data_IF_368577874973
#
_entry.id   IF_368577874973
#
_cell.length_a   1.000
_cell.length_b   1.000
_cell.length_c   1.000
_cell.angle_alpha   90.00
_cell.angle_beta   90.00
_cell.angle_gamma   90.00
#
_symmetry.space_group_name_H-M   'P 1'
#
loop_
_entity.id
_entity.type
_entity.pdbx_description
1 polymer ?
#
# COMPACT_ATOMS: atom_id res chain seq x y z
N UNK A 1 -16.01 6.14 -25.76
CA UNK A 1 -15.20 7.05 -24.90
C UNK A 1 -15.42 6.62 -23.31
N UNK A 2 -13.77 6.44 -23.49
CA UNK A 2 -13.39 5.81 -21.84
C UNK A 2 -13.56 6.72 -20.53
N UNK A 3 -14.10 6.36 -20.31
CA UNK A 3 -14.27 7.62 -18.83
C UNK A 3 -12.90 7.74 -18.34
N UNK A 4 -11.96 8.53 -18.41
CA UNK A 4 -10.96 8.48 -17.41
C UNK A 4 -11.22 8.52 -16.02
N UNK A 5 -10.63 7.91 -14.83
CA UNK A 5 -10.79 7.31 -13.57
C UNK A 5 -9.80 8.51 -13.10
N UNK A 6 -10.63 9.59 -12.36
CA UNK A 6 -10.26 10.42 -11.30
C UNK A 6 -9.10 10.25 -10.61
N UNK A 7 -8.24 11.18 -10.55
CA UNK A 7 -7.25 10.77 -9.14
C UNK A 7 -7.31 10.09 -8.12
N UNK A 8 -7.74 10.80 -7.19
CA UNK A 8 -8.50 9.71 -5.71
C UNK A 8 -9.08 8.72 -5.97
N UNK A 9 -10.16 8.50 -6.95
CA UNK A 9 -10.40 7.08 -7.06
C UNK A 9 -9.29 6.46 -7.31
N UNK A 10 -8.57 6.86 -8.63
CA UNK A 10 -7.36 5.91 -8.90
C UNK A 10 -6.44 5.33 -7.61
N UNK A 11 -5.79 6.37 -6.85
CA UNK A 11 -5.48 6.22 -5.54
C UNK A 11 -5.68 4.96 -4.94
N UNK A 12 -7.35 5.46 -4.45
CA UNK A 12 -8.37 4.33 -3.91
C UNK A 12 -8.15 3.15 -4.59
N UNK A 13 -8.18 2.75 -5.85
CA UNK A 13 -7.91 1.40 -6.57
C UNK A 13 -7.15 0.94 -6.35
N UNK A 14 -6.31 1.56 -6.86
CA UNK A 14 -4.66 1.14 -6.12
C UNK A 14 -4.62 0.47 -4.57
N UNK A 15 -4.57 1.18 -4.00
CA UNK A 15 -5.05 0.70 -2.04
C UNK A 15 -6.08 -0.87 -2.44
N UNK A 16 -7.06 -1.00 -3.09
CA UNK A 16 -7.59 -2.09 -2.88
C UNK A 16 -6.84 -3.09 -3.08
N UNK A 17 -6.52 -2.96 -4.59
CA UNK A 17 -5.38 -3.72 -5.62
C UNK A 17 -4.42 -4.08 -4.47
N UNK A 18 -3.35 -3.23 -4.38
CA UNK A 18 -2.32 -3.49 -3.24
C UNK A 18 -2.47 -4.56 -2.04
N UNK A 19 -4.06 -4.40 -1.23
CA UNK A 19 -4.98 -5.07 -0.47
C UNK A 19 -4.95 -6.84 -0.46
N UNK A 20 -6.19 -6.65 -2.17
CA UNK A 20 -6.36 -7.70 -2.30
C UNK A 20 -5.09 -8.86 -2.66
N UNK A 21 -4.42 -8.27 -3.10
CA UNK A 21 -2.89 -8.90 -3.40
C UNK A 21 -2.70 -9.75 -2.67
N UNK A 22 -1.76 -8.86 -1.35
CA UNK A 22 -1.16 -9.26 -0.43
C UNK A 22 -1.67 -10.35 0.05
N UNK A 23 -3.05 -10.35 0.54
CA UNK A 23 -4.37 -11.38 1.62
C UNK A 23 -4.15 -12.30 0.61
N UNK A 24 -4.41 -12.17 -0.41
CA UNK A 24 -4.43 -13.69 -1.54
C UNK A 24 -2.92 -14.58 -1.55
N UNK A 25 -2.03 -13.51 -1.69
CA UNK A 25 -0.39 -13.88 -1.61
C UNK A 25 -0.55 -15.08 -0.11
N UNK A 26 -0.85 -14.21 0.83
CA UNK A 26 -0.19 -14.82 1.88
C UNK A 26 -1.04 -16.10 2.03
N UNK A 27 -2.60 -16.11 1.63
CA UNK A 27 -3.54 -17.38 1.62
C UNK A 27 -2.88 -18.32 1.24
N UNK A 28 -2.82 -18.06 0.15
CA UNK A 28 -1.79 -19.02 -1.22
C UNK A 28 -0.94 -19.67 0.04
N UNK A 29 0.24 -19.00 0.85
CA UNK A 29 1.31 -19.72 0.81
C UNK A 29 1.02 -20.61 1.75
N UNK A 30 -0.01 -20.51 2.77
CA UNK A 30 -0.32 -21.14 3.65
C UNK A 30 -1.47 -22.26 3.07
N UNK A 31 -1.45 -22.48 1.69
CA UNK A 31 -2.47 -23.35 1.14
C UNK A 31 -4.05 -23.34 1.59
N UNK A 32 -4.41 -22.18 2.22
CA UNK A 32 -5.48 -21.91 2.16
C UNK A 32 -6.44 -21.93 1.24
N UNK A 33 -7.75 -21.56 1.07
CA UNK A 33 -8.93 -21.59 -0.31
C UNK A 33 -8.76 -20.22 -0.44
N UNK A 34 -9.14 -19.80 -1.89
CA UNK A 34 -9.06 -18.33 -2.36
C UNK A 34 -9.61 -17.60 -1.31
N UNK A 35 -9.19 -16.10 -1.63
CA UNK A 35 -10.63 -15.20 -1.06
C UNK A 35 -11.37 -15.19 -1.49
N UNK A 36 -12.78 -15.35 -0.77
CA UNK A 36 -14.05 -15.11 -0.82
C UNK A 36 -14.51 -13.81 -0.46
N UNK A 37 -14.58 -12.98 -1.26
CA UNK A 37 -14.77 -11.62 -1.16
C UNK A 37 -16.48 -10.93 -0.71
N UNK A 38 -16.50 -10.70 0.44
CA UNK A 38 -18.10 -10.57 0.55
C UNK A 38 -19.11 -9.80 -0.68
N UNK A 39 -20.53 -9.94 -0.71
CA UNK A 39 -21.15 -9.76 -1.81
C UNK A 39 -21.29 -7.93 -1.35
N UNK A 40 -21.32 -7.16 -2.67
CA UNK A 40 -21.04 -5.32 -2.66
C UNK A 40 -22.54 -5.41 -1.92
N UNK A 41 -22.54 -4.67 -0.77
CA UNK A 41 -22.89 -3.56 -0.46
C UNK A 41 -23.39 -2.11 -0.71
N UNK A 42 -24.77 -2.04 -0.79
CA UNK A 42 -25.25 -0.64 -1.63
C UNK A 42 -24.59 0.21 -0.38
N UNK A 43 -24.06 1.72 -0.64
CA UNK A 43 -23.67 2.59 -0.69
C UNK A 43 -23.25 3.74 -1.23
N UNK A 44 -22.79 5.10 -0.96
CA UNK A 44 -22.27 5.84 -1.49
C UNK A 44 -20.97 5.55 -1.08
N UNK A 45 -19.69 6.26 -2.07
CA UNK A 45 -18.49 6.69 -1.26
C UNK A 45 -18.38 7.95 -0.36
N UNK A 46 -17.50 8.00 0.86
CA UNK A 46 -17.40 8.72 1.55
C UNK A 46 -17.31 10.30 1.20
N UNK A 47 -16.57 10.17 -0.27
CA UNK A 47 -16.09 11.00 -0.80
C UNK A 47 -15.05 12.15 0.18
N UNK A 48 -14.39 11.86 1.23
CA UNK A 48 -13.84 12.58 2.14
C UNK A 48 -12.59 12.71 1.49
N UNK A 49 -11.91 14.17 1.63
CA UNK A 49 -11.00 14.72 0.62
C UNK A 49 -9.96 15.64 1.82
N UNK A 50 -8.66 15.45 1.75
CA UNK A 50 -8.01 16.58 2.75
C UNK A 50 -7.99 17.54 1.86
N UNK A 51 -8.02 18.84 3.09
CA UNK A 51 -7.95 20.26 2.52
C UNK A 51 -6.69 20.68 0.94
N UNK A 52 -5.46 19.97 1.69
CA UNK A 52 -3.90 20.17 0.84
C UNK A 52 -3.35 19.23 0.13
N UNK A 53 -4.39 18.89 -0.55
CA UNK A 53 -3.78 17.97 -1.86
C UNK A 53 -2.64 18.94 -3.00
N UNK A 54 -1.79 18.62 -3.08
CA UNK A 54 -0.74 19.11 -3.92
C UNK A 54 -0.03 17.84 -5.13
N UNK A 55 0.49 18.32 -6.20
CA UNK A 55 0.93 17.58 -6.89
C UNK A 55 2.45 17.22 -6.22
N UNK A 56 2.86 15.79 -6.42
CA UNK A 56 4.10 15.64 -5.92
C UNK A 56 5.41 14.98 -7.24
N UNK A 57 6.77 15.26 -6.82
CA UNK A 57 7.85 14.97 -8.53
C UNK A 57 7.67 13.27 -8.00
N UNK A 58 7.87 12.67 -6.66
CA UNK A 58 8.29 11.49 -6.77
C UNK A 58 6.82 10.46 -6.81
N UNK A 59 5.53 11.26 -6.84
CA UNK A 59 4.91 10.56 -7.10
C UNK A 59 4.24 10.47 -8.45
N UNK A 60 3.07 10.03 -9.05
CA UNK A 60 2.33 10.25 -10.40
C UNK A 60 1.01 10.12 -9.90
N UNK A 61 0.55 10.57 -8.40
CA UNK A 61 -0.39 10.50 -7.80
C UNK A 61 -0.87 12.20 -6.90
N UNK A 62 -1.66 12.49 -6.30
CA UNK A 62 -1.55 13.80 -6.05
C UNK A 62 -1.48 13.50 -4.22
N UNK A 63 -1.03 13.86 -3.73
CA UNK A 63 -0.28 13.48 -1.85
C UNK A 63 -0.95 15.07 -1.39
N UNK A 64 -1.30 14.51 -0.12
CA UNK A 64 -1.16 15.63 0.69
C UNK A 64 0.28 16.35 1.61
N UNK A 65 -0.09 17.41 1.32
CA UNK A 65 1.44 18.52 1.40
C UNK A 65 1.57 18.70 2.54
N UNK A 66 3.14 19.16 3.02
CA UNK A 66 3.62 19.20 1.58
C UNK A 66 4.62 17.93 0.99
N UNK A 67 4.71 17.92 -0.30
CA UNK A 67 5.36 16.81 -0.97
C UNK A 67 6.56 16.31 -0.64
N UNK A 68 6.97 15.46 -1.33
CA UNK A 68 8.69 15.30 -1.42
C UNK A 68 9.59 15.62 -0.27
N UNK A 69 9.20 15.24 1.28
CA UNK A 69 9.56 15.58 2.19
C UNK A 69 10.35 14.12 2.81
N UNK A 70 9.21 13.09 2.67
CA UNK A 70 9.22 11.86 2.38
C UNK A 70 9.43 10.78 1.78
N UNK A 71 9.78 9.32 1.57
CA UNK A 71 9.89 8.40 0.81
C UNK A 71 8.66 8.73 -0.26
N UNK A 72 8.56 8.33 -1.25
CA UNK A 72 7.28 8.04 -2.33
C UNK A 72 6.30 7.62 -1.63
N UNK A 73 6.60 6.13 -1.26
CA UNK A 73 5.78 4.92 -0.28
C UNK A 73 5.14 5.63 0.43
N UNK A 74 5.73 6.28 1.38
CA UNK A 74 5.06 6.98 2.55
C UNK A 74 4.05 8.07 2.56
N UNK A 75 4.13 9.12 1.37
CA UNK A 75 3.15 9.58 0.90
C UNK A 75 1.83 9.12 0.03
N UNK A 76 2.29 7.99 -0.88
CA UNK A 76 1.55 7.37 -1.93
C UNK A 76 -0.07 7.39 -1.43
N UNK A 77 -0.33 7.10 -0.34
CA UNK A 77 -1.51 7.31 -0.44
C UNK A 77 -2.66 8.01 0.11
N UNK A 78 -1.54 9.36 0.70
CA UNK A 78 -2.25 10.31 1.74
C UNK A 78 -3.47 10.96 1.67
N UNK A 79 -3.58 11.43 0.24
CA UNK A 79 -4.81 11.74 -0.93
C UNK A 79 -6.18 10.89 0.08
N UNK A 80 -5.94 9.76 0.19
CA UNK A 80 -7.22 8.68 0.25
C UNK A 80 -6.84 8.62 1.65
N UNK A 81 -7.58 8.93 2.74
CA UNK A 81 -7.03 8.71 4.35
C UNK A 81 -7.34 7.26 4.78
N UNK A 82 -8.43 6.97 4.38
CA UNK A 82 -9.27 5.66 4.83
C UNK A 82 -8.34 4.15 4.48
N UNK A 83 -7.65 5.05 2.42
CA UNK A 83 -6.99 4.10 1.87
C UNK A 83 -5.46 3.98 2.75
N UNK A 84 -4.73 5.24 2.97
CA UNK A 84 -3.30 4.96 3.93
C UNK A 84 -3.41 4.11 5.21
N UNK A 85 -4.53 4.64 6.08
CA UNK A 85 -4.65 3.72 7.02
C UNK A 85 -4.91 2.50 7.07
N UNK A 86 -5.38 1.81 5.71
CA UNK A 86 -5.57 0.64 5.91
C UNK A 86 -4.36 -0.31 5.02
N UNK A 87 -3.43 0.55 3.97
CA UNK A 87 -2.37 0.11 3.20
C UNK A 87 -1.21 -0.09 5.06
N UNK A 88 -0.86 1.34 5.57
CA UNK A 88 0.24 0.59 6.45
C UNK A 88 -0.62 0.04 7.68
N UNK A 89 -1.74 -0.49 8.16
CA UNK A 89 -1.83 -1.51 8.92
C UNK A 89 -1.43 -2.89 8.04
N UNK A 90 -1.70 -2.72 7.50
CA UNK A 90 -1.55 -4.19 6.42
C UNK A 90 0.15 -3.99 5.99
N UNK A 91 0.91 -2.95 5.90
CA UNK A 91 2.39 -3.30 5.92
C UNK A 91 3.33 -3.60 7.44
N UNK A 92 2.49 -2.44 8.34
CA UNK A 92 2.84 -3.45 9.69
C UNK A 92 2.98 -4.56 10.53
N UNK A 93 1.38 -5.21 9.84
CA UNK A 93 1.59 -6.79 10.26
C UNK A 93 2.03 -7.56 9.19
N UNK A 94 2.14 -7.40 8.06
CA UNK A 94 3.12 -8.34 7.23
C UNK A 94 4.80 -7.78 6.78
N UNK A 95 5.25 -6.83 7.17
CA UNK A 95 6.92 -6.25 7.24
C UNK A 95 7.20 -5.79 8.32
N UNK A 96 8.06 -5.10 8.24
CA UNK A 96 8.51 -3.83 8.82
C UNK A 96 7.81 -2.82 8.61
N UNK A 97 7.68 -2.28 10.05
CA UNK A 97 6.60 -1.35 10.47
C UNK A 97 7.36 0.23 10.13
N UNK A 98 6.63 1.20 9.64
CA UNK A 98 8.22 2.39 8.91
C UNK A 98 8.47 2.50 9.89
N UNK A 99 7.86 2.85 11.49
CA UNK A 99 9.08 3.75 12.49
C UNK A 99 10.05 3.06 13.17
N UNK A 100 10.15 1.54 12.82
CA UNK A 100 11.14 0.41 13.05
C UNK A 100 12.55 0.06 12.00
N UNK A 101 11.70 0.69 10.70
CA UNK A 101 12.91 0.72 9.55
C UNK A 101 14.50 1.17 9.92
N UNK A 102 14.21 2.21 11.08
CA UNK A 102 15.79 2.61 11.63
C UNK A 102 16.61 1.74 12.13
N UNK A 103 15.94 0.97 12.48
CA UNK A 103 16.79 -0.29 13.55
C UNK A 103 17.39 -1.10 12.29
N UNK A 104 18.47 -1.58 11.80
CA UNK A 104 19.15 -2.67 10.99
C UNK A 104 19.28 -4.01 11.47
N UNK A 105 19.15 -3.66 13.16
CA UNK A 105 18.66 -5.27 13.62
C UNK A 105 17.51 -5.47 14.19
N UNK A 106 16.36 -5.15 13.22
CA UNK A 106 14.90 -5.29 13.83
C UNK A 106 14.57 -6.99 13.60
N UNK A 107 13.97 -7.57 14.19
CA UNK A 107 13.40 -8.81 13.91
C UNK A 107 11.57 -9.14 14.37
N UNK A 108 11.64 -9.91 13.38
CA UNK A 108 10.26 -10.82 13.51
C UNK A 108 9.92 -12.28 13.87
N UNK A 109 9.61 -12.65 14.72
CA UNK A 109 9.76 -14.18 15.12
C UNK A 109 10.95 -14.60 15.07
N UNK A 110 11.34 -15.14 14.10
CA UNK A 110 12.66 -15.83 13.74
C UNK A 110 13.03 -15.35 12.33
N UNK A 111 12.38 -14.65 11.86
CA UNK A 111 13.16 -13.46 10.54
C UNK A 111 13.75 -12.37 11.34
N UNK A 112 15.38 -12.09 10.77
CA UNK A 112 16.01 -11.10 10.74
C UNK A 112 15.49 -9.99 9.73
N UNK A 113 16.02 -8.53 9.79
CA UNK A 113 15.08 -7.85 8.68
C UNK A 113 16.65 -8.01 7.72
N UNK A 114 17.67 -8.53 7.68
CA UNK A 114 18.07 -8.96 6.40
C UNK A 114 17.90 -10.26 5.37
N UNK A 115 16.93 -10.79 6.08
CA UNK A 115 16.00 -11.95 5.63
C UNK A 115 14.96 -11.67 4.85
N UNK A 116 14.27 -10.99 5.77
CA UNK A 116 12.96 -10.35 4.88
C UNK A 116 13.33 -9.40 4.03
N UNK A 117 13.99 -8.23 3.80
CA UNK A 117 14.66 -7.37 2.63
C UNK A 117 14.83 -8.38 1.66
N UNK A 118 15.72 -9.37 1.56
CA UNK A 118 16.22 -10.92 0.87
C UNK A 118 15.22 -11.03 -0.22
N UNK A 119 14.12 -11.30 0.87
CA UNK A 119 12.74 -11.88 0.53
C UNK A 119 11.83 -10.64 -0.49
N UNK A 120 11.91 -9.74 -0.03
CA UNK A 120 11.51 -8.55 -0.31
C UNK A 120 12.38 -8.07 -1.82
N UNK A 121 13.44 -8.57 -1.66
CA UNK A 121 14.01 -7.34 -2.96
C UNK A 121 14.06 -8.74 -4.39
N UNK A 122 14.07 -10.03 -3.91
CA UNK A 122 13.62 -11.46 -4.85
C UNK A 122 12.33 -10.76 -5.35
N UNK A 123 11.01 -10.88 -4.76
CA UNK A 123 10.11 -10.40 -4.95
C UNK A 123 9.69 -9.64 -6.10
N UNK A 124 10.27 -8.64 -5.60
CA UNK A 124 10.44 -6.86 -6.34
C UNK A 124 10.84 -7.30 -7.35
N UNK A 125 12.29 -7.90 -7.69
CA UNK A 125 13.10 -8.24 -8.71
C UNK A 125 12.04 -9.12 -9.94
N UNK A 126 11.05 -10.16 -9.45
CA UNK A 126 10.83 -11.30 -10.21
C UNK A 126 9.80 -10.59 -10.62
N UNK A 127 9.13 -9.42 -10.28
CA UNK A 127 7.54 -9.03 -10.66
C UNK A 127 8.22 -7.32 -11.25
N UNK A 128 9.34 -7.15 -11.27
CA UNK A 128 10.21 -6.06 -12.20
C UNK A 128 9.69 -4.69 -11.35
N UNK A 129 9.54 -4.93 -10.59
CA UNK A 129 8.67 -3.54 -9.58
C UNK A 129 9.85 -2.29 -9.52
N UNK A 130 9.84 -1.50 -10.24
CA UNK A 130 10.44 -0.35 -10.71
C UNK A 130 10.93 0.42 -9.41
N UNK A 131 10.07 0.90 -8.65
CA UNK A 131 10.30 1.45 -6.75
C UNK A 131 11.16 0.25 -5.87
#
# INVERSE_FOLDING_TARGET
MSAEIEPLAFIELCGIACSVAAISAFRRALGLPSLELAPVKSGDPSRTKPENIVAAKLNWVPVVGPADQEAAVVQAFTAVPDTNRVIWSMADAQYIPDKEMVDPNWTRGTLSRVQMELVATRVSQQRECFY
#
